data_IF_545354554733
#
_entry.id   IF_545354554733
#
_cell.length_a   1.000
_cell.length_b   1.000
_cell.length_c   1.000
_cell.angle_alpha   90.00
_cell.angle_beta   90.00
_cell.angle_gamma   90.00
#
_symmetry.space_group_name_H-M   'P 1'
#
loop_
_entity.id
_entity.type
_entity.pdbx_description
1 polymer ?
#
# COMPACT_ATOMS: atom_id res chain seq x y z
N UNK A 1 34.00 8.86 -12.01
CA UNK A 1 32.32 8.61 -12.66
C UNK A 1 31.45 8.08 -11.66
N UNK A 2 30.72 8.89 -11.01
CA UNK A 2 29.88 8.39 -9.85
C UNK A 2 28.61 7.67 -10.41
N UNK A 3 28.46 6.50 -10.32
CA UNK A 3 27.43 5.67 -11.09
C UNK A 3 25.95 6.17 -10.55
N UNK A 4 24.81 7.00 -10.91
CA UNK A 4 23.30 6.82 -10.97
C UNK A 4 23.28 6.78 -9.54
N UNK A 5 22.92 7.62 -8.48
CA UNK A 5 21.93 7.36 -7.51
C UNK A 5 20.48 8.56 -8.42
N UNK A 6 19.75 7.16 -7.99
CA UNK A 6 18.26 7.31 -8.91
C UNK A 6 17.84 8.44 -7.71
N UNK A 7 16.73 9.45 -8.40
CA UNK A 7 16.79 10.43 -8.17
C UNK A 7 15.92 10.33 -6.52
N UNK A 8 17.49 10.96 -5.19
CA UNK A 8 16.82 10.47 -4.37
C UNK A 8 15.45 11.05 -3.64
N UNK A 9 14.78 10.18 -3.06
CA UNK A 9 13.43 10.54 -2.20
C UNK A 9 13.87 11.77 -1.50
N UNK A 10 12.50 13.03 -2.05
CA UNK A 10 12.75 13.89 -2.22
C UNK A 10 11.88 13.92 -0.56
N UNK A 11 12.20 15.31 0.37
CA UNK A 11 11.68 15.09 1.20
C UNK A 11 9.94 15.54 1.11
N UNK A 12 9.71 15.76 0.08
CA UNK A 12 8.32 16.61 -0.60
C UNK A 12 7.59 15.61 -0.50
N UNK A 13 8.30 14.06 -1.17
CA UNK A 13 7.45 13.10 -1.31
C UNK A 13 7.36 12.12 -0.07
N UNK A 14 8.00 12.23 0.67
CA UNK A 14 8.00 11.67 2.04
C UNK A 14 6.59 12.47 2.85
N UNK A 15 6.65 13.93 3.01
CA UNK A 15 5.80 14.23 3.34
C UNK A 15 4.54 14.43 3.14
N UNK A 16 4.37 14.22 1.59
CA UNK A 16 2.98 13.95 0.88
C UNK A 16 2.35 12.73 1.18
N UNK A 17 3.42 11.65 0.95
CA UNK A 17 3.20 10.24 1.31
C UNK A 17 2.74 9.85 2.83
N UNK A 18 3.15 10.73 3.79
CA UNK A 18 2.79 10.33 5.30
C UNK A 18 1.54 11.05 5.75
N UNK A 19 0.98 12.22 4.58
CA UNK A 19 -0.39 12.41 4.65
C UNK A 19 -1.15 11.58 3.88
N UNK A 20 -0.91 10.77 3.24
CA UNK A 20 -1.86 10.05 2.21
C UNK A 20 -1.93 8.45 3.41
N UNK A 21 -0.69 7.88 4.01
CA UNK A 21 -0.84 6.93 5.14
C UNK A 21 -1.82 7.70 6.14
N UNK A 22 -1.63 8.60 6.55
CA UNK A 22 -2.83 9.41 7.77
C UNK A 22 -4.06 9.38 7.45
N UNK A 23 -4.25 9.44 6.28
CA UNK A 23 -5.55 9.75 5.48
C UNK A 23 -6.47 8.19 5.15
N UNK A 24 -5.50 7.37 4.67
CA UNK A 24 -6.14 6.25 4.38
C UNK A 24 -5.92 4.62 4.95
N UNK A 25 -5.04 5.12 6.18
CA UNK A 25 -4.86 3.68 7.04
C UNK A 25 -6.40 3.27 7.44
N UNK A 26 -6.89 3.64 8.48
CA UNK A 26 -8.42 3.22 8.57
C UNK A 26 -8.99 3.28 7.65
N UNK A 27 -9.52 3.58 6.54
CA UNK A 27 -10.03 2.71 5.38
C UNK A 27 -9.79 1.76 4.77
N UNK A 28 -8.12 1.98 5.00
CA UNK A 28 -7.65 -0.04 4.36
C UNK A 28 -7.58 -0.77 5.33
N UNK A 29 -7.46 -0.61 6.46
CA UNK A 29 -7.46 -1.69 7.93
C UNK A 29 -8.89 -2.34 7.63
N UNK A 30 -10.39 -1.32 7.86
CA UNK A 30 -11.51 -1.53 7.86
C UNK A 30 -12.00 -2.26 6.40
N UNK A 31 -11.17 -1.85 5.40
CA UNK A 31 -11.05 -3.17 4.26
C UNK A 31 -10.92 -4.67 4.56
N UNK A 32 -9.70 -4.52 4.89
CA UNK A 32 -9.01 -5.89 5.46
C UNK A 32 -10.02 -7.06 6.42
N UNK A 33 -10.10 -5.87 7.06
CA UNK A 33 -10.77 -6.99 8.11
C UNK A 33 -12.10 -7.12 8.53
N UNK A 34 -13.12 -6.63 7.14
CA UNK A 34 -13.87 -6.69 6.75
C UNK A 34 -14.23 -8.05 5.59
N UNK A 35 -12.83 -8.50 4.94
CA UNK A 35 -13.20 -9.51 3.94
C UNK A 35 -11.89 -10.30 4.29
N UNK A 36 -10.86 -10.69 5.30
CA UNK A 36 -10.34 -11.28 5.87
C UNK A 36 -9.83 -11.55 7.50
N UNK A 37 -8.98 -12.42 7.32
CA UNK A 37 -8.78 -12.61 9.22
C UNK A 37 -8.29 -11.08 10.01
N UNK A 38 -8.86 -10.76 10.83
CA UNK A 38 -9.48 -9.44 11.28
C UNK A 38 -7.26 -9.13 12.31
N UNK A 39 -6.70 -10.34 12.25
CA UNK A 39 -5.28 -10.06 12.66
C UNK A 39 -4.74 -9.48 11.69
N UNK A 40 -5.22 -9.93 10.88
CA UNK A 40 -3.93 -9.20 9.00
C UNK A 40 -4.02 -8.12 8.48
N UNK A 41 -5.16 -7.79 9.36
CA UNK A 41 -5.64 -6.70 8.51
C UNK A 41 -4.71 -5.17 8.66
N UNK A 42 -4.03 -4.90 9.23
CA UNK A 42 -2.57 -3.88 9.79
C UNK A 42 -1.58 -4.10 8.80
N UNK A 43 -1.40 -5.85 8.83
CA UNK A 43 0.00 -5.96 8.13
C UNK A 43 -0.40 -5.93 6.62
N UNK A 44 -1.89 -6.24 6.36
CA UNK A 44 -2.19 -5.91 4.71
C UNK A 44 -2.10 -4.62 4.39
N UNK A 45 -3.28 -3.89 5.31
CA UNK A 45 -2.77 -2.52 4.90
C UNK A 45 -1.16 -1.95 5.12
N UNK A 46 -0.47 -2.30 5.32
CA UNK A 46 1.07 -1.86 5.28
C UNK A 46 1.60 -2.47 3.52
N UNK A 47 1.40 -3.54 3.36
CA UNK A 47 1.65 -4.02 2.35
C UNK A 47 1.15 -3.39 1.11
N UNK A 48 -0.10 -2.67 1.31
CA UNK A 48 -0.47 -1.92 0.27
C UNK A 48 0.65 -0.82 0.26
N UNK A 49 0.41 0.30 1.21
CA UNK A 49 1.18 1.18 1.06
C UNK A 49 2.71 1.02 0.89
N UNK A 50 3.58 0.15 1.20
CA UNK A 50 4.97 -0.17 0.87
C UNK A 50 4.76 -0.74 -0.88
N UNK A 51 3.41 -0.89 -1.50
CA UNK A 51 3.25 -0.97 -2.64
C UNK A 51 2.89 0.36 -3.59
N UNK A 52 2.20 1.20 -2.61
CA UNK A 52 1.95 2.64 -3.10
C UNK A 52 3.11 3.31 -3.24
N UNK A 53 4.23 3.18 -2.39
CA UNK A 53 5.32 4.13 -2.18
C UNK A 53 6.22 3.38 -3.26
N UNK A 54 6.47 2.07 -3.39
CA UNK A 54 7.27 1.78 -4.74
C UNK A 54 6.59 2.44 -6.27
N UNK A 55 5.55 2.61 -6.18
CA UNK A 55 5.05 3.48 -7.43
C UNK A 55 4.53 4.75 -7.41
N UNK A 56 5.12 5.51 -6.66
CA UNK A 56 4.28 6.33 -6.27
C UNK A 56 4.31 7.70 -7.24
N UNK A 57 5.32 7.20 -8.53
CA UNK A 57 5.21 7.93 -9.59
C UNK A 57 4.02 7.37 -10.70
N UNK A 58 2.97 6.38 -10.53
CA UNK A 58 2.51 6.14 -11.24
C UNK A 58 0.86 6.22 -10.33
N UNK A 59 0.85 7.09 -8.76
CA UNK A 59 -0.24 7.24 -8.17
C UNK A 59 -1.03 8.52 -8.33
N UNK A 60 -1.80 8.39 -8.77
CA UNK A 60 -2.81 9.95 -9.25
C UNK A 60 -3.41 10.77 -7.97
N UNK A 61 -2.95 11.96 -7.69
CA UNK A 61 -2.77 12.67 -6.66
C UNK A 61 -4.45 12.58 -6.42
N UNK A 62 -5.17 12.40 -7.09
CA UNK A 62 -6.53 12.91 -7.55
C UNK A 62 -7.45 11.67 -6.98
N UNK A 63 -7.11 10.60 -6.91
CA UNK A 63 -7.40 9.64 -7.43
C UNK A 63 -7.25 8.12 -6.63
N UNK A 64 -6.20 8.97 -5.64
CA UNK A 64 -5.44 8.02 -4.36
C UNK A 64 -6.48 6.69 -3.80
N UNK A 65 -7.49 6.96 -2.91
CA UNK A 65 -8.06 6.05 -2.65
C UNK A 65 -8.83 4.71 -3.08
N UNK A 66 -9.39 5.16 -4.82
CA UNK A 66 -9.56 4.20 -5.46
C UNK A 66 -8.36 3.52 -5.73
N UNK A 67 -6.97 4.07 -6.10
CA UNK A 67 -5.99 3.17 -6.75
C UNK A 67 -5.67 2.10 -5.60
N UNK A 68 -5.87 3.03 -3.73
CA UNK A 68 -5.50 2.04 -3.27
C UNK A 68 -6.47 0.64 -2.58
N UNK A 69 -7.70 0.84 -2.93
CA UNK A 69 -8.67 -0.18 -2.81
C UNK A 69 -8.65 -1.49 -4.35
N UNK A 70 -7.82 -0.51 -5.41
CA UNK A 70 -7.43 -1.74 -6.23
C UNK A 70 -6.31 -2.66 -5.97
N UNK A 71 -5.26 -1.92 -5.31
CA UNK A 71 -4.42 -2.82 -4.86
C UNK A 71 -4.83 -3.53 -3.46
N UNK A 72 -5.45 -2.84 -2.97
CA UNK A 72 -5.69 -3.99 -1.68
C UNK A 72 -6.58 -5.04 -2.18
N UNK A 73 -7.50 -5.18 -2.90
CA UNK A 73 -7.79 -6.31 -3.92
C UNK A 73 -6.93 -7.51 -4.31
N UNK A 74 -6.14 -7.04 -4.28
CA UNK A 74 -4.83 -7.68 -5.23
C UNK A 74 -4.25 -8.48 -4.65
N UNK A 75 -3.60 -7.67 -3.44
CA UNK A 75 -3.15 -8.02 -2.08
C UNK A 75 -3.86 -8.90 -1.48
N UNK A 76 -4.89 -9.28 -0.71
CA UNK A 76 -6.02 -9.58 -0.23
C UNK A 76 -5.58 -11.30 -1.31
N UNK A 77 -5.84 -10.85 -2.61
CA UNK A 77 -6.06 -11.80 -3.43
C UNK A 77 -4.98 -12.94 -3.13
N UNK A 78 -3.84 -12.07 -2.63
CA UNK A 78 -2.39 -12.97 -2.93
C UNK A 78 -2.41 -13.39 -1.55
N UNK A 79 -2.75 -13.11 -0.41
CA UNK A 79 -2.47 -13.31 0.67
C UNK A 79 -3.74 -14.93 0.91
N UNK A 80 -4.50 -14.72 0.63
CA UNK A 80 -5.59 -16.00 0.22
C UNK A 80 -4.85 -16.89 -0.19
N UNK A 81 -4.44 -16.93 -1.28
CA UNK A 81 -3.76 -18.12 -1.83
C UNK A 81 -2.57 -18.75 -1.22
N UNK A 82 -1.60 -18.05 -0.51
CA UNK A 82 -0.52 -18.29 0.52
C UNK A 82 -0.72 -18.76 1.39
N UNK A 83 -2.15 -19.15 1.91
CA UNK A 83 -2.76 -19.23 3.01
C UNK A 83 -3.34 -20.96 3.00
N UNK A 84 -3.15 -21.12 1.76
CA UNK A 84 -4.04 -22.39 1.08
C UNK A 84 -3.10 -23.58 0.46
N UNK A 85 -2.35 -22.79 0.06
CA UNK A 85 -0.90 -23.31 -0.23
C UNK A 85 0.10 -23.66 1.29
N UNK A 86 -0.22 -23.48 2.24
CA UNK A 86 0.72 -23.62 3.25
C UNK A 86 0.06 -25.16 3.83
N UNK A 87 0.61 -26.51 3.88
CA UNK A 87 0.49 -27.77 4.60
C UNK A 87 -0.06 -27.43 6.20
#
# INVERSE_FOLDING_TARGET
>A
MPDSAGPAETAADVDWFTVIVREHSTALVRYFARRGPRQDAEDLAAEVFATAWRRRDDLPREAVLPWLYRTAGFTLANSRRKHIDLP
#
